data_IF_503743687531
#
_entry.id   IF_503743687531
#
_cell.length_a   1.000
_cell.length_b   1.000
_cell.length_c   1.000
_cell.angle_alpha   90.00
_cell.angle_beta   90.00
_cell.angle_gamma   90.00
#
_symmetry.space_group_name_H-M   'P 1'
#
loop_
_entity.id
_entity.type
_entity.pdbx_description
1 polymer ?
#
# COMPACT_ATOMS: atom_id res chain seq x y z
N UNK A 1 -23.35 28.45 -4.74
CA UNK A 1 -22.88 28.69 -3.16
C UNK A 1 -21.89 27.36 -3.39
N UNK A 2 -20.84 28.01 -3.04
CA UNK A 2 -19.85 26.93 -2.30
C UNK A 2 -19.77 25.89 -0.92
N UNK A 3 -20.47 24.95 -2.31
CA UNK A 3 -20.80 23.91 -0.81
C UNK A 3 -19.39 23.24 -0.01
N UNK A 4 -17.98 23.56 -0.38
CA UNK A 4 -16.91 23.37 0.25
C UNK A 4 -16.68 24.28 1.55
N UNK A 5 -17.11 25.72 2.00
CA UNK A 5 -16.75 26.80 2.51
C UNK A 5 -17.19 26.28 3.84
N UNK A 6 -18.25 25.61 4.10
CA UNK A 6 -19.05 24.63 5.62
C UNK A 6 -17.56 23.86 6.07
N UNK A 7 -17.48 23.13 5.27
CA UNK A 7 -16.60 21.90 5.79
C UNK A 7 -14.98 21.91 5.85
N UNK A 8 -14.46 23.57 5.73
CA UNK A 8 -13.39 24.01 5.99
C UNK A 8 -13.26 24.46 7.10
N UNK A 9 -14.37 25.54 7.39
CA UNK A 9 -14.79 26.11 9.10
C UNK A 9 -14.88 25.07 10.09
N UNK A 10 -15.49 24.11 9.77
CA UNK A 10 -15.72 23.00 10.92
C UNK A 10 -15.72 21.74 10.52
N UNK A 11 -14.17 20.96 9.66
CA UNK A 11 -14.04 19.53 9.86
C UNK A 11 -14.65 18.61 10.55
N UNK A 12 -15.21 18.23 9.68
CA UNK A 12 -15.49 16.63 10.75
C UNK A 12 -14.47 15.19 10.49
N UNK A 13 -14.27 14.76 11.67
CA UNK A 13 -13.86 14.03 12.05
C UNK A 13 -14.27 13.05 10.37
N UNK A 14 -12.63 12.30 10.54
CA UNK A 14 -12.70 11.25 9.48
C UNK A 14 -13.84 9.73 9.88
N UNK A 15 -13.72 9.56 10.63
CA UNK A 15 -14.78 8.49 11.38
C UNK A 15 -16.33 8.87 11.00
N UNK A 16 -16.53 10.49 10.86
CA UNK A 16 -17.43 10.48 10.56
C UNK A 16 -18.16 11.10 9.47
N UNK A 17 -17.17 11.10 8.17
CA UNK A 17 -17.10 10.80 6.98
C UNK A 17 -17.83 9.94 6.19
N UNK A 18 -19.03 10.38 5.54
CA UNK A 18 -20.33 9.52 5.04
C UNK A 18 -19.89 9.40 4.07
N UNK A 19 -18.95 10.08 3.23
CA UNK A 19 -18.46 10.02 1.79
C UNK A 19 -17.36 9.13 1.32
N UNK A 20 -16.36 8.78 2.02
CA UNK A 20 -15.30 8.08 2.14
C UNK A 20 -15.47 6.68 3.02
N UNK A 21 -15.49 5.18 2.45
CA UNK A 21 -15.03 4.33 2.80
C UNK A 21 -14.16 4.37 4.57
N UNK A 22 -14.51 3.73 4.88
CA UNK A 22 -14.17 3.72 6.71
C UNK A 22 -13.08 2.40 6.67
N UNK A 23 -12.14 3.05 5.95
CA UNK A 23 -10.73 1.60 5.94
C UNK A 23 -9.85 2.06 6.83
N UNK A 24 -9.54 0.64 7.64
CA UNK A 24 -8.67 0.06 8.32
C UNK A 24 -7.14 0.98 8.34
N UNK A 25 -6.63 1.85 6.66
CA UNK A 25 -5.38 2.37 6.46
C UNK A 25 -5.23 3.76 7.22
N UNK A 26 -6.29 4.11 7.68
CA UNK A 26 -6.67 5.53 7.92
C UNK A 26 -5.88 5.51 9.61
N UNK A 27 -5.24 4.14 10.37
CA UNK A 27 -4.75 4.21 11.79
C UNK A 27 -3.50 3.72 11.23
N UNK A 28 -2.92 3.45 10.40
CA UNK A 28 -1.76 2.87 10.11
C UNK A 28 -0.57 3.98 10.21
N UNK A 29 0.43 4.05 10.64
CA UNK A 29 1.97 4.68 10.43
C UNK A 29 2.40 3.34 8.99
N UNK A 30 2.43 4.38 7.83
CA UNK A 30 2.80 4.01 6.96
C UNK A 30 4.14 3.30 6.70
N UNK A 31 4.72 3.73 7.85
CA UNK A 31 6.89 3.50 7.67
C UNK A 31 6.51 2.31 9.13
N UNK A 32 5.45 1.87 10.05
CA UNK A 32 5.24 1.23 11.18
C UNK A 32 6.23 -0.65 10.43
N UNK A 33 6.23 -0.49 9.35
CA UNK A 33 7.06 -1.84 9.02
C UNK A 33 8.38 -1.81 8.95
N UNK A 34 9.00 -0.69 9.04
CA UNK A 34 9.99 -0.42 9.19
C UNK A 34 11.15 -0.75 10.54
N UNK A 35 9.69 -0.44 11.56
CA UNK A 35 10.38 -0.64 13.04
C UNK A 35 10.66 -2.36 13.32
N UNK A 36 10.31 -3.15 12.37
CA UNK A 36 10.42 -4.81 12.58
C UNK A 36 11.58 -4.91 11.57
N UNK A 37 11.99 -4.81 10.81
CA UNK A 37 12.56 -4.55 9.12
C UNK A 37 14.29 -4.37 9.46
N UNK A 38 14.40 -2.77 9.94
CA UNK A 38 15.18 -2.10 10.30
C UNK A 38 15.80 -2.33 11.54
N UNK A 39 15.35 -3.18 12.42
CA UNK A 39 15.84 -3.44 13.95
C UNK A 39 17.26 -3.81 13.55
N UNK A 40 18.55 -2.63 14.69
CA UNK A 40 19.76 -2.79 14.72
C UNK A 40 20.38 -2.38 12.88
N UNK A 41 18.87 -1.46 11.99
CA UNK A 41 20.19 -0.96 10.68
C UNK A 41 19.45 0.42 10.75
N UNK A 42 20.33 1.42 10.13
CA UNK A 42 20.30 2.60 10.18
C UNK A 42 19.10 2.76 8.52
N UNK A 43 18.14 3.74 8.43
CA UNK A 43 17.37 3.68 7.50
C UNK A 43 17.05 5.46 7.13
N UNK A 44 16.93 5.81 6.08
CA UNK A 44 16.19 7.21 5.63
C UNK A 44 14.84 7.35 5.27
N UNK A 45 14.61 8.55 5.43
CA UNK A 45 13.30 8.79 4.99
C UNK A 45 13.20 9.55 3.85
N UNK A 46 13.71 9.37 2.55
CA UNK A 46 13.93 9.71 1.60
C UNK A 46 13.00 10.53 0.51
N UNK A 47 11.73 10.51 0.87
CA UNK A 47 10.59 11.57 -0.08
C UNK A 47 10.51 12.42 0.86
N UNK A 48 9.34 13.05 0.43
CA UNK A 48 8.50 14.28 1.72
C UNK A 48 6.95 12.99 1.80
N UNK A 49 6.93 13.29 3.30
CA UNK A 49 6.46 12.57 4.05
C UNK A 49 4.48 12.69 3.38
N UNK A 50 4.24 11.78 2.57
CA UNK A 50 2.52 11.49 2.25
C UNK A 50 1.88 11.04 3.32
N UNK A 51 0.53 11.51 3.02
CA UNK A 51 -0.49 10.52 4.25
C UNK A 51 -0.39 9.17 3.15
N UNK A 52 -0.29 7.95 3.95
CA UNK A 52 -0.56 6.75 3.88
C UNK A 52 0.44 6.29 2.67
N UNK A 53 2.11 6.87 2.82
CA UNK A 53 2.91 6.18 1.96
C UNK A 53 4.32 6.59 2.89
N UNK A 54 5.25 5.80 2.71
CA UNK A 54 6.38 5.85 3.39
C UNK A 54 7.22 5.44 1.75
N UNK A 55 8.45 6.56 2.00
CA UNK A 55 9.59 6.70 1.12
C UNK A 55 10.73 6.61 2.21
N UNK A 56 11.54 5.47 1.41
CA UNK A 56 12.88 4.83 2.19
C UNK A 56 14.02 4.40 1.65
N UNK A 57 15.05 4.94 2.15
CA UNK A 57 15.94 3.86 1.72
C UNK A 57 16.84 3.49 2.88
N UNK A 58 17.31 2.19 3.06
CA UNK A 58 18.31 1.94 4.00
C UNK A 58 19.99 2.28 3.60
N UNK A 59 20.47 2.41 4.83
CA UNK A 59 21.57 2.65 5.03
C UNK A 59 22.93 2.01 4.13
N UNK A 60 23.38 2.28 3.19
CA UNK A 60 23.96 1.69 2.24
C UNK A 60 23.07 1.75 0.62
N UNK A 61 22.07 1.61 0.45
CA UNK A 61 21.31 1.26 -0.29
C UNK A 61 21.17 2.31 -1.27
N UNK A 62 21.51 2.35 -2.66
CA UNK A 62 21.60 3.53 -3.79
C UNK A 62 19.93 4.33 -4.05
N UNK A 63 19.17 2.82 -3.77
CA UNK A 63 17.68 2.92 -4.31
C UNK A 63 16.87 2.50 -3.32
N UNK A 64 15.60 4.22 -3.29
CA UNK A 64 14.74 4.03 -2.67
C UNK A 64 13.38 3.11 -2.47
N UNK A 65 12.90 3.05 -1.58
CA UNK A 65 11.41 1.95 -1.71
C UNK A 65 10.57 2.30 -1.01
N UNK A 66 9.04 2.39 -2.13
CA UNK A 66 7.66 2.97 -1.71
C UNK A 66 6.92 2.20 -1.10
N UNK A 67 6.50 2.36 0.53
CA UNK A 67 5.61 1.66 0.36
C UNK A 67 4.04 2.31 0.57
N UNK A 68 2.95 2.35 0.11
CA UNK A 68 2.20 3.20 -0.05
C UNK A 68 0.64 2.02 0.22
N UNK A 69 -0.19 2.67 1.01
CA UNK A 69 -1.54 1.88 1.37
C UNK A 69 -3.20 2.72 0.64
N UNK A 70 -3.62 2.37 0.13
CA UNK A 70 -4.47 2.99 -0.52
C UNK A 70 -6.12 2.24 -0.66
N UNK A 71 -7.06 2.72 -0.96
CA UNK A 71 -8.32 2.50 -0.97
C UNK A 71 -8.70 2.13 -2.66
N UNK A 72 -9.13 0.86 -3.36
CA UNK A 72 -9.44 1.02 -4.56
C UNK A 72 -10.92 0.63 -4.86
N UNK A 73 -11.14 1.05 -5.65
CA UNK A 73 -13.06 0.55 -5.88
C UNK A 73 -12.72 -0.93 -6.36
N UNK A 74 -13.07 -1.78 -5.89
CA UNK A 74 -12.82 -2.93 -6.48
C UNK A 74 -13.24 -3.48 -7.85
N UNK A 75 -14.20 -3.30 -8.31
CA UNK A 75 -13.72 -3.12 -9.84
C UNK A 75 -12.88 -2.33 -10.84
N UNK A 76 -12.44 -1.53 -9.81
CA UNK A 76 -11.19 -0.84 -10.64
C UNK A 76 -9.39 -1.58 -9.96
N UNK A 77 -9.91 -2.18 -9.06
CA UNK A 77 -8.56 -2.99 -8.14
C UNK A 77 -8.62 -4.20 -9.45
N UNK A 78 -6.56 -4.72 -9.72
CA UNK A 78 -6.91 -5.90 -10.87
C UNK A 78 -7.48 -6.76 -9.97
N UNK A 79 -8.79 -7.99 -10.20
CA UNK A 79 -9.04 -8.50 -9.48
C UNK A 79 -8.81 -9.87 -9.57
N UNK A 80 -8.46 -10.30 -8.90
CA UNK A 80 -7.54 -11.86 -8.58
C UNK A 80 -8.21 -13.03 -9.09
N UNK A 81 -9.53 -12.46 -9.35
CA UNK A 81 -10.13 -14.00 -9.89
C UNK A 81 -9.51 -14.44 -11.32
N UNK A 82 -8.66 -13.22 -11.89
CA UNK A 82 -7.93 -13.78 -13.01
C UNK A 82 -6.47 -14.22 -12.45
N UNK A 83 -6.43 -15.44 -11.98
CA UNK A 83 -5.23 -16.24 -11.55
C UNK A 83 -4.75 -16.45 -12.35
N UNK A 84 -3.37 -15.72 -12.89
CA UNK A 84 -2.07 -15.25 -13.50
C UNK A 84 -1.11 -16.05 -13.17
N UNK A 85 -0.11 -16.02 -13.06
CA UNK A 85 1.44 -17.32 -12.10
C UNK A 85 1.92 -16.05 -11.34
N UNK A 86 1.71 -14.44 -11.59
CA UNK A 86 1.86 -13.49 -10.97
C UNK A 86 0.91 -13.31 -9.80
N UNK A 87 -0.09 -14.15 -9.25
CA UNK A 87 -0.67 -13.77 -8.14
C UNK A 87 -0.14 -15.22 -7.62
N UNK A 88 0.01 -14.77 -6.11
CA UNK A 88 0.58 -15.60 -4.84
C UNK A 88 -0.26 -14.92 -3.71
N UNK A 89 0.17 -15.85 -2.68
CA UNK A 89 -1.05 -15.19 -1.24
C UNK A 89 1.12 -14.57 -0.26
N UNK A 90 0.84 -13.43 0.40
CA UNK A 90 1.46 -13.31 1.42
C UNK A 90 0.49 -13.11 2.91
N UNK A 91 0.64 -13.86 4.05
CA UNK A 91 -0.22 -14.04 5.00
C UNK A 91 -1.30 -14.30 5.13
N UNK A 92 -1.99 -15.24 3.69
CA UNK A 92 -2.96 -15.39 3.31
C UNK A 92 -4.16 -14.46 2.35
N UNK A 93 -3.36 -13.24 2.44
CA UNK A 93 -3.97 -12.21 1.78
C UNK A 93 -3.82 -11.97 0.16
N UNK A 94 -4.47 -12.24 -0.65
CA UNK A 94 -3.94 -11.78 -2.86
C UNK A 94 -3.17 -10.93 -2.73
N UNK A 95 -2.03 -11.30 -3.39
CA UNK A 95 -0.86 -10.40 -3.58
C UNK A 95 -0.31 -10.43 -5.17
N UNK A 96 -0.51 -9.42 -5.86
CA UNK A 96 -0.12 -9.24 -7.30
C UNK A 96 1.22 -9.31 -7.07
N UNK A 97 1.68 -10.07 -7.87
CA UNK A 97 4.05 -9.96 -7.74
C UNK A 97 4.32 -9.62 -9.06
N UNK A 98 5.23 -8.71 -9.35
CA UNK A 98 5.78 -8.07 -10.53
C UNK A 98 7.35 -8.01 -10.07
N UNK A 99 7.95 -8.38 -11.00
CA UNK A 99 9.42 -8.18 -11.21
C UNK A 99 10.02 -7.87 -12.79
N UNK A 100 10.60 -6.97 -13.18
CA UNK A 100 11.38 -6.62 -14.72
C UNK A 100 12.87 -5.95 -14.46
N UNK A 101 13.64 -7.06 -14.52
CA UNK A 101 15.03 -6.56 -15.11
C UNK A 101 15.10 -5.68 -15.97
N UNK A 102 15.59 -4.58 -15.75
CA UNK A 102 16.22 -3.06 -16.55
C UNK A 102 17.46 -3.20 -16.91
N UNK A 103 17.25 -3.20 -17.84
CA UNK A 103 18.43 -3.32 -19.65
C UNK A 103 19.52 -2.11 -19.29
N UNK A 104 18.93 -1.06 -18.97
CA UNK A 104 19.23 0.47 -19.48
C UNK A 104 19.07 1.31 -18.56
N UNK A 105 19.91 2.57 -18.33
CA UNK A 105 20.10 3.60 -17.71
C UNK A 105 20.53 3.59 -16.03
N UNK A 106 20.08 4.13 -15.27
CA UNK A 106 20.62 4.40 -14.12
C UNK A 106 20.67 3.22 -13.14
N UNK A 107 19.62 2.18 -13.03
CA UNK A 107 19.16 1.06 -12.58
C UNK A 107 19.56 -0.34 -13.37
N UNK A 108 20.35 -0.50 -14.18
CA UNK A 108 20.78 -1.42 -15.08
C UNK A 108 21.51 -2.56 -14.13
N UNK A 109 20.57 -3.41 -14.48
CA UNK A 109 21.57 -4.80 -13.83
C UNK A 109 20.23 -5.06 -12.31
N UNK A 110 19.76 -4.50 -12.03
CA UNK A 110 18.46 -4.46 -11.35
C UNK A 110 17.09 -4.90 -11.36
N UNK A 111 16.28 -5.64 -10.77
CA UNK A 111 15.05 -5.73 -10.96
C UNK A 111 14.00 -4.37 -10.55
N UNK A 112 13.44 -3.76 -11.34
CA UNK A 112 12.26 -3.23 -10.83
C UNK A 112 10.78 -3.86 -10.88
N UNK A 113 10.65 -3.81 -8.98
CA UNK A 113 9.55 -4.73 -8.62
C UNK A 113 8.60 -4.05 -8.07
N UNK A 114 7.23 -4.87 -8.59
CA UNK A 114 6.02 -4.27 -7.99
C UNK A 114 5.21 -4.84 -7.02
N UNK A 115 5.09 -5.13 -5.88
CA UNK A 115 4.22 -6.26 -4.98
C UNK A 115 2.81 -5.27 -4.32
N UNK A 116 1.46 -6.18 -4.50
CA UNK A 116 0.34 -5.42 -4.44
C UNK A 116 -0.43 -6.08 -3.45
N UNK A 117 -0.93 -5.91 -2.07
CA UNK A 117 -1.29 -7.00 -1.54
C UNK A 117 -2.99 -6.10 -1.40
N UNK A 118 -3.83 -7.25 -1.85
CA UNK A 118 -5.64 -6.62 -1.57
C UNK A 118 -6.07 -7.01 -0.69
N UNK A 119 -5.78 -6.25 0.92
CA UNK A 119 -6.55 -6.40 2.31
C UNK A 119 -7.82 -6.16 2.71
N UNK A 120 -8.88 -7.10 3.11
CA UNK A 120 -9.89 -7.07 3.04
C UNK A 120 -11.12 -7.30 1.98
N UNK A 121 -10.31 -7.92 1.14
CA UNK A 121 -10.91 -8.64 -0.57
C UNK A 121 -12.46 -9.34 0.23
N UNK A 122 -11.98 -10.32 0.99
CA UNK A 122 -13.42 -10.87 1.45
C UNK A 122 -14.22 -10.27 2.37
N UNK A 123 -14.42 -8.92 2.70
CA UNK A 123 -14.79 -8.21 3.23
C UNK A 123 -15.38 -6.66 3.13
N UNK A 124 -15.10 -6.63 1.64
CA UNK A 124 -15.04 -5.35 0.69
C UNK A 124 -15.59 -4.21 1.41
N UNK A 125 -15.05 -2.86 1.54
CA UNK A 125 -16.10 -1.64 2.43
C UNK A 125 -17.16 -0.83 1.71
N UNK A 126 -17.94 -0.83 2.09
CA UNK A 126 -18.75 0.01 1.35
C UNK A 126 -18.99 1.55 2.33
N UNK A 127 -19.55 2.17 0.90
CA UNK A 127 -19.95 3.89 1.79
C UNK A 127 -20.90 3.82 2.76
N UNK A 128 -21.32 4.58 3.70
CA UNK A 128 -22.57 4.97 4.40
C UNK A 128 -23.50 5.83 3.49
N UNK A 129 -23.68 7.00 2.60
CA UNK A 129 -24.13 7.24 1.46
C UNK A 129 -24.90 6.73 0.08
N UNK A 130 -25.96 6.79 -0.25
CA UNK A 130 -26.97 6.26 -1.52
C UNK A 130 -25.96 5.95 -2.52
N UNK A 131 -25.04 6.55 -3.17
CA UNK A 131 -24.34 6.94 -4.14
C UNK A 131 -23.05 5.79 -3.64
N UNK A 132 -22.77 5.73 -2.58
CA UNK A 132 -21.06 5.31 -2.23
C UNK A 132 -21.49 3.76 -1.57
N UNK A 133 -23.42 3.62 -1.12
CA UNK A 133 -23.60 2.06 -0.79
C UNK A 133 -23.28 1.17 -2.00
N UNK A 134 -23.24 1.58 -3.15
CA UNK A 134 -23.42 1.20 -4.68
C UNK A 134 -21.86 0.60 -4.63
N UNK A 135 -21.24 1.09 -4.43
CA UNK A 135 -19.64 0.57 -4.94
C UNK A 135 -18.79 0.29 -3.63
N UNK A 136 -17.92 -0.80 -4.12
CA UNK A 136 -17.62 -1.41 -3.31
C UNK A 136 -15.77 -1.02 -3.21
N UNK A 137 -14.84 -1.28 -1.92
CA UNK A 137 -13.57 -1.02 -1.89
C UNK A 137 -12.78 -1.80 -1.46
N UNK A 138 -11.69 -1.70 -1.47
CA UNK A 138 -10.62 -3.16 -0.86
C UNK A 138 -9.79 -1.80 -0.67
N UNK A 139 -8.89 -2.11 0.77
CA UNK A 139 -7.27 -1.69 0.85
C UNK A 139 -6.24 -2.57 0.03
N UNK A 140 -5.29 -1.43 -0.23
CA UNK A 140 -4.14 -1.98 -0.88
C UNK A 140 -3.37 -1.78 -0.32
N UNK A 141 -2.30 -2.63 -0.12
CA UNK A 141 -0.66 -2.49 0.42
C UNK A 141 0.26 -2.99 -0.84
N UNK A 142 0.38 -1.55 -1.32
CA UNK A 142 1.64 -1.54 -2.38
C UNK A 142 2.90 -1.05 -1.96
N UNK A 143 3.97 -1.38 -2.27
CA UNK A 143 4.94 -1.02 -2.42
C UNK A 143 5.91 -1.40 -3.97
N UNK A 144 6.37 -0.47 -4.44
CA UNK A 144 7.91 -0.53 -5.22
C UNK A 144 9.07 0.12 -4.82
N UNK A 145 10.31 -0.95 -5.40
CA UNK A 145 11.90 -0.78 -5.68
C UNK A 145 12.42 -1.28 -6.68
N UNK A 146 13.62 -0.85 -6.38
CA UNK A 146 14.77 -1.91 -7.13
C UNK A 146 15.40 -2.99 -6.28
N UNK A 147 15.90 -4.02 -6.71
CA UNK A 147 16.42 -5.03 -6.21
C UNK A 147 17.41 -5.53 -7.05
N UNK A 148 18.16 -5.66 -6.25
CA UNK A 148 19.63 -6.81 -7.48
C UNK A 148 19.29 -8.13 -7.38
N UNK A 149 18.09 -8.55 -6.99
CA UNK A 149 17.67 -10.27 -6.84
C UNK A 149 16.35 -10.15 -7.70
N UNK A 150 16.12 -11.07 -8.41
CA UNK A 150 14.79 -11.83 -9.48
C UNK A 150 13.89 -11.92 -7.99
N UNK A 151 12.86 -11.87 -8.07
CA UNK A 151 12.00 -12.55 -6.93
C UNK A 151 11.72 -11.31 -5.37
N UNK A 152 12.73 -10.34 -5.67
CA UNK A 152 12.44 -9.02 -4.89
C UNK A 152 12.22 -9.30 -3.52
N UNK A 153 13.06 -10.09 -2.49
CA UNK A 153 13.04 -10.67 -1.67
C UNK A 153 13.05 -9.11 -0.42
N UNK A 154 13.64 -8.66 -0.72
CA UNK A 154 13.15 -7.23 0.21
C UNK A 154 11.83 -7.03 0.13
N UNK A 155 11.34 -6.22 -1.11
CA UNK A 155 9.83 -5.81 -1.38
C UNK A 155 9.05 -6.94 -0.79
N UNK A 156 9.37 -8.01 -0.58
CA UNK A 156 8.37 -9.28 -0.20
C UNK A 156 8.02 -8.74 1.38
N UNK A 157 9.05 -8.88 1.72
CA UNK A 157 9.47 -8.91 3.50
C UNK A 157 8.91 -7.46 3.73
N UNK A 158 9.38 -6.06 3.55
CA UNK A 158 8.21 -5.32 3.30
C UNK A 158 6.61 -5.10 3.47
N UNK A 159 5.99 -5.63 2.21
CA UNK A 159 5.13 -6.21 2.32
C UNK A 159 4.04 -7.15 2.79
N UNK A 160 5.01 -8.16 3.60
CA UNK A 160 4.36 -9.05 4.35
C UNK A 160 4.50 -8.58 4.91
N UNK A 161 5.06 -7.68 6.12
CA UNK A 161 5.14 -6.68 7.28
C UNK A 161 4.05 -6.12 7.34
N UNK A 162 3.93 -5.35 6.37
CA UNK A 162 2.73 -4.12 6.56
C UNK A 162 1.24 -4.76 6.41
N UNK A 163 1.46 -6.10 5.93
CA UNK A 163 -0.05 -6.35 5.68
C UNK A 163 -0.40 -7.52 7.04
N UNK A 164 0.91 -7.68 7.87
CA UNK A 164 0.95 -8.13 9.11
C UNK A 164 0.34 -7.15 10.04
N UNK A 165 1.22 -5.66 9.86
CA UNK A 165 0.75 -4.46 10.61
C UNK A 165 -0.90 -4.23 10.48
N UNK A 166 -1.29 -4.17 9.32
CA UNK A 166 -3.17 -4.25 8.95
C UNK A 166 -3.88 -5.13 9.41
N UNK A 167 -3.71 -6.46 9.56
CA UNK A 167 -4.21 -7.49 9.86
C UNK A 167 -4.40 -7.08 11.48
N UNK A 168 -3.20 -6.43 12.55
CA UNK A 168 -3.05 -7.03 13.80
C UNK A 168 -4.06 -5.54 13.98
N UNK A 169 -4.09 -4.37 13.18
CA UNK A 169 -4.73 -3.18 13.25
C UNK A 169 -6.11 -3.21 13.78
N UNK A 170 -6.71 -2.53 14.66
CA UNK A 170 -8.43 -2.74 15.11
C UNK A 170 -8.83 -1.34 14.77
#
# INVERSE_FOLDING_TARGET
MDASRDLIRSPKLRADSMRMPQSKIARLDPCGALDVLTHGKDFDIAGPQMPYMCDFKLKGDEDHTVLGYQVRELDSASHPATRGVEYTRLRGVVTHFEDRMRRDGPHNGKAWCTVESYVGLDNPITGREGVSTTRQWVDEIAATGYETELGCPKLLRVVEEAVRLYQEAS
#
